data_IF_778363945315
#
_entry.id   IF_778363945315
#
_cell.length_a   1.000
_cell.length_b   1.000
_cell.length_c   1.000
_cell.angle_alpha   90.00
_cell.angle_beta   90.00
_cell.angle_gamma   90.00
#
_symmetry.space_group_name_H-M   'P 1'
#
loop_
_entity.id
_entity.type
_entity.pdbx_description
1 polymer ?
#
# COMPACT_ATOMS: atom_id res chain seq x y z
N UNK A 1 10.33 7.79 30.45
CA UNK A 1 8.60 8.07 29.73
C UNK A 1 9.12 7.33 27.96
N UNK A 2 8.75 5.91 28.54
CA UNK A 2 8.47 5.22 27.37
C UNK A 2 8.41 5.40 26.24
N UNK A 3 9.25 5.55 24.97
CA UNK A 3 8.92 5.34 23.64
C UNK A 3 7.83 4.80 22.92
N UNK A 4 6.59 5.33 23.01
CA UNK A 4 5.75 4.93 21.97
C UNK A 4 6.27 4.43 20.79
N UNK A 5 6.38 3.00 20.58
CA UNK A 5 6.38 3.01 18.63
C UNK A 5 5.23 3.68 18.33
N UNK A 6 5.69 4.14 16.68
CA UNK A 6 5.03 4.53 16.13
C UNK A 6 4.49 3.31 15.50
N UNK A 7 2.92 3.82 15.50
CA UNK A 7 2.14 2.71 14.55
C UNK A 7 2.57 2.61 12.97
N UNK A 8 1.98 1.55 12.41
CA UNK A 8 2.38 1.33 11.38
C UNK A 8 1.93 2.24 10.47
N UNK A 9 0.70 3.39 10.67
CA UNK A 9 -0.19 4.52 9.93
C UNK A 9 0.93 5.52 10.48
N UNK A 10 1.50 5.70 11.28
CA UNK A 10 2.63 6.63 11.29
C UNK A 10 3.93 6.82 10.61
N UNK A 11 4.38 5.23 10.24
CA UNK A 11 5.28 5.10 9.62
C UNK A 11 5.13 5.64 7.71
N UNK A 12 3.63 4.99 7.98
CA UNK A 12 2.80 5.10 6.09
C UNK A 12 3.11 6.39 5.40
N UNK A 13 2.25 6.79 6.74
CA UNK A 13 1.99 8.28 6.32
C UNK A 13 3.54 9.52 6.42
N UNK A 14 4.39 9.54 7.45
CA UNK A 14 5.57 9.87 6.92
C UNK A 14 6.48 9.12 6.03
N UNK A 15 6.80 8.20 5.30
CA UNK A 15 7.27 7.44 3.94
C UNK A 15 6.44 8.46 2.46
N UNK A 16 4.84 8.52 2.83
CA UNK A 16 3.92 8.88 2.04
C UNK A 16 4.54 10.26 1.53
N UNK A 17 4.61 11.45 2.33
CA UNK A 17 5.26 12.56 2.75
C UNK A 17 6.81 12.71 2.12
N UNK A 18 7.64 11.71 2.43
CA UNK A 18 8.99 11.75 1.56
C UNK A 18 9.22 11.58 0.23
N UNK A 19 7.73 10.56 -0.63
CA UNK A 19 7.23 10.42 -1.96
C UNK A 19 6.90 11.09 -2.50
N UNK A 20 6.74 12.92 -1.85
CA UNK A 20 5.90 13.76 -2.36
C UNK A 20 6.33 14.43 -3.48
N UNK A 21 7.80 14.61 -3.73
CA UNK A 21 8.33 15.03 -5.08
C UNK A 21 8.41 14.06 -5.65
N UNK A 22 8.38 12.93 -5.77
CA UNK A 22 8.54 11.62 -6.56
C UNK A 22 6.99 11.61 -7.46
N UNK A 23 5.68 11.72 -6.96
CA UNK A 23 4.61 11.92 -6.85
C UNK A 23 4.49 13.24 -7.92
N UNK A 24 4.97 14.17 -7.37
CA UNK A 24 5.21 15.13 -7.95
C UNK A 24 5.67 15.25 -9.40
N UNK A 25 6.29 14.69 -9.61
CA UNK A 25 7.56 13.96 -10.53
C UNK A 25 6.33 13.36 -12.05
N UNK A 26 5.10 12.61 -11.32
CA UNK A 26 4.92 11.74 -12.27
C UNK A 26 3.64 12.32 -12.96
N UNK A 27 3.67 11.52 -14.26
CA UNK A 27 2.08 12.39 -15.42
C UNK A 27 1.10 12.24 -14.28
N UNK A 28 0.23 12.90 -14.51
CA UNK A 28 -1.33 12.77 -14.55
C UNK A 28 -2.16 11.37 -13.97
N UNK A 29 -2.23 11.11 -14.88
CA UNK A 29 -2.88 9.54 -14.60
C UNK A 29 -1.34 8.67 -13.83
N UNK A 30 -0.59 8.71 -14.08
CA UNK A 30 0.40 7.81 -13.33
C UNK A 30 0.42 8.56 -11.55
N UNK A 31 -0.20 9.70 -11.10
CA UNK A 31 -0.16 9.84 -9.96
C UNK A 31 -1.37 9.62 -9.54
N UNK A 32 -2.73 9.19 -10.13
CA UNK A 32 -3.72 8.32 -9.49
C UNK A 32 -3.51 7.18 -9.05
N UNK A 33 -2.79 6.50 -10.15
CA UNK A 33 -2.19 5.18 -10.06
C UNK A 33 -1.82 5.60 -8.35
N UNK A 34 -0.65 6.01 -8.52
CA UNK A 34 0.42 6.04 -7.44
C UNK A 34 -0.41 6.40 -5.85
N UNK A 35 -1.43 7.33 -6.06
CA UNK A 35 -2.58 7.58 -5.27
C UNK A 35 -3.51 6.08 -4.58
N UNK A 36 -3.70 5.62 -5.78
CA UNK A 36 -4.44 3.87 -5.44
C UNK A 36 -3.54 3.04 -4.36
N UNK A 37 -1.99 3.14 -5.11
CA UNK A 37 -1.39 1.97 -4.52
C UNK A 37 -0.96 2.64 -2.88
N UNK A 38 -1.06 3.77 -2.62
CA UNK A 38 -0.69 4.37 -1.26
C UNK A 38 -2.16 4.42 -0.68
N UNK A 39 -3.13 4.29 -1.22
CA UNK A 39 -4.46 3.81 -0.55
C UNK A 39 -4.44 2.03 -0.03
N UNK A 40 -3.85 1.48 -1.04
CA UNK A 40 -3.52 0.08 -0.90
C UNK A 40 -2.97 -0.61 0.35
N UNK A 41 -1.70 0.12 0.58
CA UNK A 41 -0.94 0.33 1.85
C UNK A 41 -1.31 0.33 3.11
N UNK A 42 -2.61 1.29 3.13
CA UNK A 42 -3.04 1.71 4.54
C UNK A 42 -4.31 0.66 4.89
N UNK A 43 -4.78 -0.28 3.53
CA UNK A 43 -5.83 -1.19 4.32
C UNK A 43 -5.42 -2.05 4.84
N UNK A 44 -4.12 -2.30 5.02
CA UNK A 44 -3.49 -3.45 6.34
C UNK A 44 -2.84 -2.65 7.40
N UNK A 45 -3.40 -1.85 7.61
CA UNK A 45 -2.91 -1.26 9.26
C UNK A 45 -2.99 -2.21 10.51
N UNK A 46 -3.50 -3.00 10.59
CA UNK A 46 -3.70 -4.21 11.85
C UNK A 46 -2.63 -5.10 11.54
N UNK A 47 -2.26 -5.53 10.06
CA UNK A 47 -1.69 -6.42 9.50
C UNK A 47 0.16 -6.17 9.63
N UNK A 48 0.34 -4.77 8.96
CA UNK A 48 1.64 -4.07 9.34
C UNK A 48 1.94 -3.83 10.60
N UNK A 49 0.94 -3.20 11.33
CA UNK A 49 1.79 -3.23 12.83
C UNK A 49 2.38 -4.06 13.61
N UNK A 50 2.23 -5.53 13.32
CA UNK A 50 3.14 -6.47 13.54
C UNK A 50 4.63 -6.04 12.98
N UNK A 51 4.74 -5.99 11.92
CA UNK A 51 6.22 -5.91 11.15
C UNK A 51 7.20 -4.62 10.94
N UNK A 52 5.99 -3.28 11.13
CA UNK A 52 6.12 -1.98 10.65
C UNK A 52 7.40 -1.19 11.56
N UNK A 53 7.63 -2.16 12.34
CA UNK A 53 9.18 -1.34 13.00
C UNK A 53 10.20 -2.12 12.90
N UNK A 54 9.99 -3.35 11.77
CA UNK A 54 11.62 -4.02 11.31
C UNK A 54 11.77 -3.11 10.24
N UNK A 55 10.94 -3.25 9.40
CA UNK A 55 10.93 -2.24 7.85
C UNK A 55 9.58 -2.21 7.43
N UNK A 56 9.32 -0.43 7.99
CA UNK A 56 7.98 -0.12 7.36
C UNK A 56 7.91 0.26 5.74
N UNK A 57 9.38 0.39 4.82
CA UNK A 57 8.44 0.26 3.69
C UNK A 57 8.57 -1.18 2.55
N UNK A 58 9.29 -1.91 3.36
CA UNK A 58 8.86 -3.37 3.34
C UNK A 58 7.35 -3.99 3.90
N UNK A 59 7.18 -2.94 4.59
CA UNK A 59 5.39 -3.84 5.19
C UNK A 59 4.84 -3.16 4.20
N UNK A 60 4.65 -1.61 3.77
CA UNK A 60 3.97 -0.89 2.87
C UNK A 60 3.89 -1.67 1.52
N UNK A 61 5.07 -2.16 0.74
CA UNK A 61 5.12 -2.96 -0.29
C UNK A 61 4.17 -4.23 -0.12
N UNK A 62 4.62 -5.04 0.70
CA UNK A 62 3.78 -6.07 0.96
C UNK A 62 2.19 -5.88 0.82
N UNK A 63 1.83 -5.18 1.90
CA UNK A 63 0.44 -4.91 1.64
C UNK A 63 -0.54 -4.30 -0.02
N UNK A 64 0.29 -3.44 -0.43
CA UNK A 64 0.00 -3.11 -1.74
C UNK A 64 0.37 -4.37 -2.47
N UNK A 65 1.20 -5.34 -2.45
CA UNK A 65 1.02 -6.41 -3.43
C UNK A 65 0.17 -7.38 -3.09
N UNK A 66 -0.40 -7.70 -1.68
CA UNK A 66 -1.58 -8.27 -1.33
C UNK A 66 -2.69 -8.04 -1.77
N UNK A 67 -3.14 -6.58 -2.00
CA UNK A 67 -4.17 -6.15 -2.26
C UNK A 67 -4.28 -5.92 -3.88
N UNK A 68 -3.10 -6.02 -4.50
CA UNK A 68 -2.90 -6.02 -6.08
C UNK A 68 -2.96 -7.88 -6.63
N UNK A 69 -2.70 -8.85 -5.57
CA UNK A 69 -2.97 -10.44 -5.83
C UNK A 69 -4.49 -10.47 -5.52
N UNK A 70 -5.15 -9.53 -4.72
CA UNK A 70 -6.73 -10.12 -4.26
C UNK A 70 -7.39 -9.39 -5.79
N UNK A 71 -7.11 -8.11 -6.55
CA UNK A 71 -7.34 -7.98 -7.83
C UNK A 71 -7.51 -8.79 -8.83
N UNK A 72 -5.98 -9.35 -9.18
CA UNK A 72 -5.92 -10.06 -9.81
C UNK A 72 -6.23 -11.52 -9.68
N UNK A 73 -7.01 -12.08 -8.75
CA UNK A 73 -7.28 -13.14 -8.31
C UNK A 73 -9.21 -13.01 -8.99
N UNK A 74 -9.57 -11.53 -8.58
CA UNK A 74 -10.98 -11.21 -9.04
C UNK A 74 -11.19 -11.08 -10.68
N UNK A 75 -10.24 -10.67 -11.23
CA UNK A 75 -10.79 -10.03 -12.68
C UNK A 75 -10.26 -12.06 -13.30
N UNK A 76 -9.25 -12.46 -12.83
CA UNK A 76 -9.20 -14.02 -13.36
C UNK A 76 -10.70 -14.77 -13.03
N UNK A 77 -11.27 -14.71 -11.77
CA UNK A 77 -12.50 -15.15 -11.98
C UNK A 77 -13.40 -14.83 -12.44
N UNK A 78 -13.59 -12.87 -12.68
CA UNK A 78 -14.66 -12.62 -13.29
C UNK A 78 -14.47 -12.92 -14.89
N UNK A 79 -12.60 -13.34 -15.83
CA UNK A 79 -12.99 -13.55 -17.30
C UNK A 79 -13.33 -15.13 -17.18
N UNK A 80 -12.92 -15.92 -16.11
CA UNK A 80 -13.08 -17.58 -16.34
C UNK A 80 -14.82 -17.76 -15.86
N UNK A 81 -15.76 -16.62 -15.85
CA UNK A 81 -17.00 -16.39 -15.52
C UNK A 81 -17.33 -16.28 -16.78
N UNK A 82 -17.26 -15.43 -17.62
CA UNK A 82 -17.95 -15.09 -19.07
C UNK A 82 -17.56 -16.17 -20.23
N UNK A 83 -16.66 -17.26 -19.90
CA UNK A 83 -16.93 -18.78 -20.83
C UNK A 83 -17.25 -19.82 -20.55
N UNK A 84 -17.98 -19.71 -19.62
CA UNK A 84 -18.87 -21.34 -19.06
C UNK A 84 -20.11 -21.15 -19.37
#
# INVERSE_FOLDING_TARGET
MGRTVPTYRLHTESIINDWIDYRRALREKDREVFDELMYKARLHSSAGSYTAHLDPVATMFLSILLELQKEVRRLKVERGGEGA
#
